data_IF_586867358354
#
_entry.id   IF_586867358354
#
_cell.length_a   1.000
_cell.length_b   1.000
_cell.length_c   1.000
_cell.angle_alpha   90.00
_cell.angle_beta   90.00
_cell.angle_gamma   90.00
#
_symmetry.space_group_name_H-M   'P 1'
#
loop_
_entity.id
_entity.type
_entity.pdbx_description
1 polymer ?
#
# COMPACT_ATOMS: atom_id res chain seq x y z
N UNK A 1 -9.40 12.44 -12.19
CA UNK A 1 -9.52 11.84 -10.64
C UNK A 1 -10.00 10.15 -10.83
N UNK A 2 -11.23 9.85 -11.44
CA UNK A 2 -11.43 8.12 -11.93
C UNK A 2 -10.36 7.56 -12.04
N UNK A 3 -9.94 7.77 -12.79
CA UNK A 3 -8.66 6.96 -13.44
C UNK A 3 -7.83 6.90 -12.28
N UNK A 4 -7.16 8.35 -11.65
CA UNK A 4 -6.69 7.60 -10.52
C UNK A 4 -6.77 6.38 -9.48
N UNK A 5 -7.76 6.99 -9.30
CA UNK A 5 -8.68 5.89 -8.35
C UNK A 5 -8.55 4.49 -8.43
N UNK A 6 -8.69 4.35 -10.04
CA UNK A 6 -8.64 2.50 -10.07
C UNK A 6 -7.12 1.97 -10.64
N UNK A 7 -6.01 2.88 -10.98
CA UNK A 7 -4.72 2.63 -10.87
C UNK A 7 -3.73 3.18 -9.43
N UNK A 8 -4.26 3.80 -8.48
CA UNK A 8 -4.44 3.37 -7.07
C UNK A 8 -4.83 2.12 -6.26
N UNK A 9 -5.75 1.60 -6.97
CA UNK A 9 -6.29 0.44 -6.39
C UNK A 9 -5.82 -0.90 -7.22
N UNK A 10 -5.38 -0.40 -8.11
CA UNK A 10 -4.68 -1.79 -8.70
C UNK A 10 -2.90 -1.49 -9.05
N UNK A 11 -2.47 -0.57 -8.66
CA UNK A 11 -1.04 -0.33 -8.40
C UNK A 11 -1.12 -1.30 -6.82
N UNK A 12 -1.95 -1.14 -5.67
CA UNK A 12 -1.75 -1.80 -4.63
C UNK A 12 -1.53 -3.19 -4.65
N UNK A 13 -1.99 -3.78 -5.97
CA UNK A 13 -1.89 -5.34 -6.29
C UNK A 13 -0.51 -5.95 -7.18
N UNK A 14 -0.32 -5.19 -8.21
CA UNK A 14 0.50 -5.53 -9.43
C UNK A 14 1.58 -5.06 -9.74
N UNK A 15 1.41 -3.64 -9.72
CA UNK A 15 2.22 -2.74 -10.30
C UNK A 15 3.21 -1.62 -9.44
N UNK A 16 4.13 -1.94 -8.85
CA UNK A 16 5.14 -0.84 -7.86
C UNK A 16 5.23 -0.13 -8.74
N UNK A 17 5.21 1.38 -8.16
CA UNK A 17 4.83 3.17 -7.99
C UNK A 17 4.53 3.62 -9.69
N UNK A 18 3.53 2.51 -9.85
CA UNK A 18 2.35 3.13 -11.45
C UNK A 18 1.16 4.18 -10.69
N UNK A 19 0.54 4.03 -9.27
CA UNK A 19 0.08 5.31 -9.06
C UNK A 19 0.46 6.59 -8.62
N UNK A 20 1.68 6.37 -8.12
CA UNK A 20 2.79 8.15 -7.91
C UNK A 20 3.38 8.14 -9.28
N UNK A 21 3.69 7.99 -10.41
CA UNK A 21 3.80 8.33 -11.68
C UNK A 21 2.26 9.21 -12.14
N UNK A 22 1.12 8.35 -12.05
CA UNK A 22 0.15 8.84 -12.76
C UNK A 22 -0.36 10.11 -11.84
N UNK A 23 -0.54 10.07 -10.51
CA UNK A 23 -0.49 10.69 -9.89
C UNK A 23 0.39 12.85 -10.02
N UNK A 24 1.19 12.44 -9.98
CA UNK A 24 3.01 13.24 -10.58
C UNK A 24 1.83 13.76 -11.95
N UNK A 25 1.43 12.97 -12.51
CA UNK A 25 1.59 13.59 -14.04
C UNK A 25 0.13 14.61 -14.00
N UNK A 26 -1.17 14.31 -13.32
CA UNK A 26 -2.35 14.54 -12.96
C UNK A 26 -1.65 16.19 -12.38
N UNK A 27 -1.05 16.14 -10.89
CA UNK A 27 -0.79 17.63 -10.29
C UNK A 27 0.25 18.48 -11.88
N UNK A 28 1.14 17.90 -12.84
CA UNK A 28 1.67 18.86 -13.73
C UNK A 28 0.51 19.06 -14.67
N UNK A 29 -0.48 18.49 -15.11
CA UNK A 29 -1.44 19.15 -15.47
C UNK A 29 -2.73 19.98 -15.02
N UNK A 30 -2.24 20.20 -13.62
CA UNK A 30 -3.20 21.38 -12.74
C UNK A 30 -4.20 20.87 -11.81
N UNK A 31 -4.20 19.49 -11.68
CA UNK A 31 -5.05 19.14 -10.87
C UNK A 31 -4.89 19.12 -9.56
N UNK A 32 -6.14 19.58 -8.25
CA UNK A 32 -5.64 20.06 -7.25
C UNK A 32 -5.04 19.25 -6.42
N UNK A 33 -4.02 19.90 -5.49
CA UNK A 33 -3.49 18.09 -4.50
C UNK A 33 -4.17 17.90 -3.95
N UNK A 34 -4.99 18.56 -2.76
CA UNK A 34 -5.96 17.83 -1.69
C UNK A 34 -6.80 16.56 -2.44
N UNK A 35 -7.34 16.70 -3.49
CA UNK A 35 -8.73 15.88 -4.21
C UNK A 35 -7.48 14.86 -4.44
N UNK A 36 -5.87 14.70 -5.34
CA UNK A 36 -5.30 13.90 -5.61
C UNK A 36 -4.92 12.93 -4.47
N UNK A 37 -4.39 13.90 -3.62
CA UNK A 37 -4.04 12.56 -2.33
C UNK A 37 -4.87 11.92 -1.83
N UNK A 38 -6.17 12.69 -1.60
CA UNK A 38 -7.60 11.67 -0.97
C UNK A 38 -8.24 10.67 -1.94
N UNK A 39 -7.98 10.71 -3.67
CA UNK A 39 -8.32 9.14 -4.23
C UNK A 39 -7.66 8.62 -4.28
N UNK A 40 -6.12 8.92 -4.64
CA UNK A 40 -5.30 8.15 -4.60
C UNK A 40 -4.82 7.47 -3.40
N UNK A 41 -4.89 7.80 -1.97
CA UNK A 41 -4.37 7.16 -0.89
C UNK A 41 -6.27 6.32 -0.63
N UNK A 42 -7.51 6.71 -0.73
CA UNK A 42 -8.32 6.24 -1.01
C UNK A 42 -8.94 4.55 -1.66
N UNK A 43 -8.18 4.96 -3.33
CA UNK A 43 -8.31 3.75 -4.16
C UNK A 43 -7.07 2.94 -3.73
N UNK A 44 -5.47 3.10 -3.05
CA UNK A 44 -4.90 2.27 -2.54
C UNK A 44 -5.06 1.21 -1.43
N UNK A 45 -5.55 2.34 -0.07
CA UNK A 45 -6.08 1.84 1.07
C UNK A 45 -7.02 0.92 0.70
N UNK A 46 -8.36 1.04 0.18
CA UNK A 46 -9.06 -0.03 -0.88
C UNK A 46 -8.40 -1.61 -1.37
N UNK A 47 -7.27 -1.20 -2.07
CA UNK A 47 -6.66 -2.11 -3.18
C UNK A 47 -5.42 -2.97 -1.76
N UNK A 48 -5.53 -2.75 -0.80
CA UNK A 48 -4.33 -2.99 0.34
C UNK A 48 -5.47 -3.87 1.09
N UNK A 49 -6.62 -3.19 1.37
CA UNK A 49 -7.79 -4.16 2.00
C UNK A 49 -7.89 -5.03 1.65
N UNK A 50 -8.28 -5.27 0.29
CA UNK A 50 -8.45 -6.45 -0.54
C UNK A 50 -7.20 -7.27 -0.22
N UNK A 51 -6.02 -7.01 -0.37
CA UNK A 51 -4.83 -7.48 -0.06
C UNK A 51 -4.51 -8.12 1.25
N UNK A 52 -5.39 -7.41 2.23
CA UNK A 52 -5.44 -8.18 3.82
C UNK A 52 -6.40 -9.03 3.87
N UNK A 53 -7.27 -8.80 3.18
CA UNK A 53 -8.92 -10.42 3.06
C UNK A 53 -8.01 -10.87 2.31
N UNK A 54 -7.09 -11.08 1.01
CA UNK A 54 -6.52 -12.31 0.16
C UNK A 54 -5.89 -13.00 1.13
N UNK A 55 -4.92 -12.19 2.56
CA UNK A 55 -4.26 -12.81 3.05
C UNK A 55 -4.97 -13.72 4.65
N UNK A 56 -5.94 -13.20 4.78
CA UNK A 56 -6.46 -13.73 5.85
C UNK A 56 -7.07 -15.11 5.09
N UNK A 57 -8.16 -14.86 4.01
CA UNK A 57 -8.53 -16.21 3.13
C UNK A 57 -7.17 -17.35 2.63
N UNK A 58 -6.32 -17.19 2.44
CA UNK A 58 -4.90 -17.77 2.41
C UNK A 58 -4.32 -18.61 3.25
N UNK A 59 -4.52 -17.80 4.55
CA UNK A 59 -4.26 -18.55 5.93
C UNK A 59 -4.76 -20.03 6.27
N UNK A 60 -5.93 -20.30 5.63
CA UNK A 60 -7.00 -21.52 5.93
C UNK A 60 -6.29 -22.45 4.96
N UNK A 61 -5.07 -22.17 3.84
CA UNK A 61 -4.62 -23.10 3.00
C UNK A 61 -3.00 -23.26 3.30
N UNK A 62 -2.58 -22.68 4.94
CA UNK A 62 -1.32 -22.82 5.24
C UNK A 62 -0.53 -24.31 5.19
N UNK A 63 -1.14 -25.15 5.47
CA UNK A 63 -0.64 -26.65 5.08
C UNK A 63 -0.49 -26.82 3.84
N UNK A 64 -0.75 -26.65 3.27
CA UNK A 64 -1.09 -26.73 1.05
C UNK A 64 0.16 -26.13 0.76
N UNK A 65 0.87 -27.83 0.40
CA UNK A 65 2.13 -27.40 -0.74
C UNK A 65 1.93 -25.77 -1.90
N UNK A 66 1.18 -25.45 -2.18
CA UNK A 66 0.77 -23.99 -3.07
C UNK A 66 1.05 -22.66 -2.14
N UNK A 67 1.02 -23.23 -1.18
CA UNK A 67 1.27 -21.70 -0.30
C UNK A 67 1.98 -20.94 -0.19
N UNK A 68 1.99 -19.76 -0.57
CA UNK A 68 3.67 -19.09 -1.05
C UNK A 68 4.37 -18.76 0.22
N UNK A 69 4.01 -18.88 1.12
CA UNK A 69 5.22 -19.11 2.60
C UNK A 69 5.15 -20.37 3.40
N UNK A 70 6.34 -20.91 3.38
CA UNK A 70 7.00 -21.84 4.66
C UNK A 70 6.89 -21.31 5.76
N UNK A 71 6.64 -22.82 6.51
CA UNK A 71 6.59 -22.63 7.94
C UNK A 71 7.68 -21.73 8.67
N UNK A 72 9.07 -22.06 8.03
CA UNK A 72 10.13 -21.15 8.67
C UNK A 72 9.95 -19.80 8.02
N UNK A 73 9.68 -19.17 6.67
CA UNK A 73 9.39 -17.68 6.77
C UNK A 73 7.93 -17.02 7.52
N UNK A 74 7.01 -18.11 7.72
CA UNK A 74 5.99 -17.65 9.10
C UNK A 74 6.52 -17.46 10.00
N UNK A 75 7.23 -18.46 10.69
CA UNK A 75 7.86 -18.29 11.94
C UNK A 75 8.64 -17.20 12.11
N UNK A 76 9.32 -16.89 11.11
CA UNK A 76 10.15 -15.63 10.82
C UNK A 76 9.31 -14.40 11.27
N UNK A 77 8.46 -14.26 10.21
CA UNK A 77 7.22 -13.01 9.87
C UNK A 77 6.71 -13.34 11.36
N UNK A 78 6.38 -13.93 11.84
CA UNK A 78 6.14 -13.91 13.09
C UNK A 78 6.66 -13.33 14.39
N UNK A 79 7.72 -14.17 14.25
CA UNK A 79 8.98 -13.43 15.46
C UNK A 79 9.48 -11.71 14.91
N UNK A 80 9.48 -11.65 13.64
CA UNK A 80 9.52 -10.07 13.34
C UNK A 80 7.95 -9.05 13.77
N UNK A 81 7.18 -9.65 13.65
CA UNK A 81 5.96 -8.96 14.22
C UNK A 81 6.27 -9.14 15.77
N UNK A 82 6.41 -9.97 16.29
CA UNK A 82 6.42 -9.75 17.96
C UNK A 82 7.41 -8.86 18.38
N UNK A 83 8.32 -8.35 17.39
CA UNK A 83 9.20 -7.53 18.03
C UNK A 83 9.29 -5.94 17.34
N UNK A 84 8.14 -5.92 16.02
CA UNK A 84 7.58 -4.83 15.79
C UNK A 84 6.54 -4.21 15.63
N UNK A 85 5.66 -5.52 15.99
CA UNK A 85 4.15 -5.12 16.18
C UNK A 85 3.64 -4.81 14.70
N UNK A 86 2.52 -4.00 15.16
CA UNK A 86 1.76 -3.45 13.84
C UNK A 86 2.46 -2.12 13.44
N UNK A 87 3.33 -1.76 14.25
CA UNK A 87 4.51 -0.41 13.19
C UNK A 87 5.10 -1.18 12.24
N UNK A 88 5.02 -2.00 12.11
CA UNK A 88 5.58 -2.85 10.65
C UNK A 88 4.93 -2.22 9.42
N UNK A 89 3.64 -2.50 9.61
CA UNK A 89 3.04 -1.89 8.39
C UNK A 89 2.87 -0.46 8.31
N UNK A 90 3.64 0.21 8.83
CA UNK A 90 4.22 2.02 8.48
C UNK A 90 5.47 1.68 7.66
N UNK A 91 6.48 0.76 7.51
CA UNK A 91 7.29 0.53 5.94
C UNK A 91 6.64 -0.17 5.21
N UNK A 92 5.11 -0.34 5.24
CA UNK A 92 4.34 -0.63 3.87
C UNK A 92 4.09 0.53 2.99
N UNK A 93 4.66 1.39 3.30
CA UNK A 93 4.94 2.78 1.77
C UNK A 93 5.81 2.62 1.10
N UNK A 94 7.14 1.90 1.47
CA UNK A 94 7.87 2.06 0.52
C UNK A 94 7.53 0.81 -0.98
N UNK A 95 7.88 1.55 -2.15
CA UNK A 95 7.49 1.17 -3.50
C UNK A 95 7.68 -0.32 -3.44
N UNK A 96 8.79 -1.06 -3.02
CA UNK A 96 8.44 -2.75 -3.18
C UNK A 96 8.31 -3.61 -2.15
N UNK A 97 8.29 -3.35 -1.17
CA UNK A 97 8.15 -4.17 -0.09
C UNK A 97 6.64 -3.88 0.74
N UNK A 98 5.97 -3.06 -0.14
CA UNK A 98 4.73 -2.31 0.63
C UNK A 98 3.61 -3.37 0.83
N UNK A 99 3.35 -4.03 -0.67
CA UNK A 99 2.01 -4.44 -0.81
C UNK A 99 1.83 -6.25 0.06
N UNK A 100 2.93 -6.78 0.48
CA UNK A 100 3.49 -8.01 1.07
C UNK A 100 2.98 -7.62 2.28
N UNK A 101 3.31 -6.73 2.86
CA UNK A 101 3.24 -6.36 4.06
C UNK A 101 1.56 -6.41 4.55
N UNK A 102 1.24 -5.61 3.50
CA UNK A 102 -0.46 -5.98 3.72
C UNK A 102 -1.47 -7.34 3.91
N UNK A 103 -0.76 -8.13 2.59
CA UNK A 103 -1.32 -9.48 2.81
C UNK A 103 -0.68 -9.95 3.87
N UNK A 104 0.37 -10.01 4.71
CA UNK A 104 0.89 -10.31 6.09
C UNK A 104 0.19 -10.17 7.12
N UNK A 105 -0.43 -8.87 7.05
CA UNK A 105 -0.97 -8.53 7.91
C UNK A 105 -2.64 -8.82 8.25
N UNK A 106 -3.12 -9.63 7.37
CA UNK A 106 -4.06 -10.65 6.87
C UNK A 106 -3.87 -12.12 6.95
N UNK A 107 -2.58 -12.26 6.82
CA UNK A 107 -2.56 -13.42 7.47
C UNK A 107 -2.03 -13.78 8.96
N UNK A 108 -1.69 -12.38 9.52
CA UNK A 108 -1.68 -12.82 11.10
C UNK A 108 -2.77 -12.19 11.80
N UNK A 109 -3.88 -12.29 10.71
CA UNK A 109 -5.66 -11.59 11.51
C UNK A 109 -5.60 -10.51 11.85
N UNK A 110 -5.07 -9.56 11.69
CA UNK A 110 -4.62 -8.02 12.67
C UNK A 110 -6.07 -7.19 12.41
N UNK A 111 -6.65 -6.76 13.44
CA UNK A 111 -7.98 -6.27 13.23
C UNK A 111 -8.28 -5.39 12.34
N UNK A 112 -9.20 -4.77 11.50
CA UNK A 112 -9.68 -4.63 10.30
C UNK A 112 -9.63 -3.08 10.49
N UNK A 113 -9.82 -2.78 12.03
CA UNK A 113 -9.55 -0.94 12.09
C UNK A 113 -8.22 -1.01 12.13
N UNK A 114 -7.50 -1.57 12.44
CA UNK A 114 -6.37 -1.74 12.46
C UNK A 114 -5.41 -1.40 11.68
N UNK A 115 -5.35 -2.83 11.02
CA UNK A 115 -4.95 -2.63 9.54
C UNK A 115 -5.12 -1.65 8.36
N UNK A 116 -6.61 -1.11 8.46
CA UNK A 116 -7.22 0.28 7.90
C UNK A 116 -6.00 1.34 8.24
N UNK A 117 -6.14 1.45 9.64
CA UNK A 117 -5.59 2.86 10.31
C UNK A 117 -4.02 3.06 9.72
N UNK A 118 -3.75 1.64 9.96
CA UNK A 118 -1.83 1.72 9.38
C UNK A 118 -1.85 1.84 8.04
N UNK A 119 -2.33 1.37 7.33
CA UNK A 119 -2.68 1.38 5.53
C UNK A 119 -3.10 2.94 5.55
N UNK A 120 -3.71 3.49 5.79
CA UNK A 120 -3.99 4.87 5.75
C UNK A 120 -3.23 5.76 5.77
N UNK A 121 -2.24 5.64 6.68
CA UNK A 121 -1.34 6.60 7.58
C UNK A 121 -0.03 6.22 6.46
N UNK A 122 -0.06 5.26 6.55
CA UNK A 122 0.95 4.21 5.66
C UNK A 122 1.09 4.71 3.94
N UNK A 123 0.24 4.80 3.79
CA UNK A 123 0.01 5.12 1.72
C UNK A 123 -0.56 6.84 1.55
N UNK A 124 -0.87 7.63 2.96
CA UNK A 124 -1.52 8.47 2.77
C UNK A 124 0.15 9.39 2.80
N UNK A 125 0.91 9.06 3.98
CA UNK A 125 1.82 9.81 4.06
C UNK A 125 2.62 9.58 2.53
N UNK A 126 3.45 8.12 2.29
CA UNK A 126 3.57 8.19 0.55
C UNK A 126 2.86 9.37 -0.70
N UNK A 127 2.04 9.29 -0.53
CA UNK A 127 1.15 10.23 -1.76
C UNK A 127 1.27 11.92 -1.75
N UNK A 128 1.78 12.19 -0.01
CA UNK A 128 2.19 13.40 0.60
C UNK A 128 3.34 13.59 -0.19
N UNK A 129 4.35 12.77 0.40
CA UNK A 129 6.01 13.05 -0.40
C UNK A 129 5.76 12.87 -1.97
N UNK A 130 5.34 11.94 -2.41
CA UNK A 130 5.53 11.90 -4.08
C UNK A 130 4.82 13.66 -4.62
N UNK A 131 3.35 14.09 -3.39
CA UNK A 131 3.04 15.47 -3.81
C UNK A 131 3.91 16.90 -4.10
N UNK A 132 5.12 16.62 -2.71
CA UNK A 132 5.53 17.50 -2.04
C UNK A 132 7.35 17.31 -3.21
N UNK A 133 7.37 16.41 -3.65
CA UNK A 133 8.40 16.04 -4.33
C UNK A 133 8.47 16.39 -5.88
N UNK A 134 6.84 16.37 -6.42
CA UNK A 134 6.44 16.97 -7.32
C UNK A 134 6.88 18.29 -7.55
N UNK A 135 5.97 19.15 -6.56
CA UNK A 135 5.72 20.75 -6.20
C UNK A 135 7.11 21.41 -6.00
N UNK A 136 8.45 20.59 -5.77
CA UNK A 136 9.76 21.06 -5.56
C UNK A 136 10.65 20.80 -6.90
N UNK A 137 10.27 19.64 -7.55
CA UNK A 137 11.27 19.24 -8.43
C UNK A 137 10.46 19.03 -10.19
N UNK A 138 9.05 19.11 -9.79
CA UNK A 138 8.26 18.49 -11.19
C UNK A 138 7.63 19.89 -11.98
N UNK A 139 7.96 20.98 -11.16
CA UNK A 139 7.49 22.48 -11.21
C UNK A 139 8.22 22.72 -12.88
N UNK A 140 9.31 22.82 -13.00
CA UNK A 140 10.31 23.28 -13.78
C UNK A 140 10.02 22.27 -15.39
N UNK A 141 9.08 21.01 -15.13
CA UNK A 141 8.97 20.31 -16.60
C UNK A 141 7.54 20.07 -16.70
N UNK A 142 6.84 21.11 -16.36
CA UNK A 142 5.28 20.85 -16.38
C UNK A 142 4.76 22.00 -16.41
N UNK A 143 5.74 23.17 -17.27
CA UNK A 143 5.55 24.29 -18.16
C UNK A 143 5.27 23.70 -19.68
#
# INVERSE_FOLDING_TARGET
MLSLFFVALVSATLLPGGSEVWLARLWCVGEPPVALWLVATTGNTLGSMINVAMGRYARQFQDRRWFPASPRSLARAEHWYHRFGEKSLLISWAPIIGDPLTVLAGVFRLPWWRALAWIVVAKGVRYAVVLLLAQQWLVPLCQ
#
